data_IF_189240369491
#
_entry.id   IF_189240369491
#
_cell.length_a   1.000
_cell.length_b   1.000
_cell.length_c   1.000
_cell.angle_alpha   90.00
_cell.angle_beta   90.00
_cell.angle_gamma   90.00
#
_symmetry.space_group_name_H-M   'P 1'
#
loop_
_entity.id
_entity.type
_entity.pdbx_description
1 polymer ?
#
# COMPACT_ATOMS: atom_id res chain seq x y z
N UNK A 1 13.06 20.06 -29.55
CA UNK A 1 13.36 20.25 -27.59
C UNK A 1 12.26 19.74 -27.30
N UNK A 2 12.70 18.52 -26.44
CA UNK A 2 11.32 17.76 -25.87
C UNK A 2 11.20 17.95 -24.93
N UNK A 3 9.98 18.61 -24.53
CA UNK A 3 9.17 19.19 -23.43
C UNK A 3 8.26 18.40 -23.00
N UNK A 4 8.52 17.02 -22.18
CA UNK A 4 7.82 16.76 -21.08
C UNK A 4 7.73 17.17 -19.73
N UNK A 5 6.43 16.85 -19.31
CA UNK A 5 5.93 16.99 -17.91
C UNK A 5 7.53 16.02 -16.75
N UNK A 6 8.21 16.31 -16.48
CA UNK A 6 9.21 15.55 -15.46
C UNK A 6 8.21 15.01 -14.90
N UNK A 7 8.11 13.63 -14.06
CA UNK A 7 7.40 12.96 -13.32
C UNK A 7 8.09 13.54 -11.91
N UNK A 8 7.34 14.35 -10.63
CA UNK A 8 7.70 14.44 -9.58
C UNK A 8 8.84 13.52 -8.87
N UNK A 9 10.03 13.71 -8.30
CA UNK A 9 10.70 12.92 -8.03
C UNK A 9 10.22 12.57 -6.41
N UNK A 10 10.24 11.77 -5.82
CA UNK A 10 9.80 11.41 -4.77
C UNK A 10 11.43 11.24 -3.75
N UNK A 11 11.26 12.05 -2.51
CA UNK A 11 12.25 11.84 -2.22
C UNK A 11 12.64 10.76 -1.44
N UNK A 12 14.07 10.37 -0.79
CA UNK A 12 14.11 9.33 0.12
C UNK A 12 13.32 9.23 1.56
N UNK A 13 12.54 10.62 1.75
CA UNK A 13 12.41 10.72 3.16
C UNK A 13 10.53 10.30 2.88
N UNK A 14 9.85 10.58 1.95
CA UNK A 14 8.74 10.43 1.34
C UNK A 14 8.66 8.83 1.15
N UNK A 15 9.49 8.59 0.59
CA UNK A 15 9.38 7.12 0.01
C UNK A 15 9.21 6.12 1.32
N UNK A 16 10.60 6.53 2.09
CA UNK A 16 10.74 5.98 3.45
C UNK A 16 9.25 6.21 4.59
N UNK A 17 8.78 7.42 4.62
CA UNK A 17 7.48 7.40 5.31
C UNK A 17 6.52 6.61 4.90
N UNK A 18 6.22 6.76 3.32
CA UNK A 18 5.09 6.13 2.77
C UNK A 18 5.23 4.64 2.50
N UNK A 19 6.69 4.33 3.07
CA UNK A 19 6.84 2.06 3.42
C UNK A 19 5.94 2.44 4.58
N UNK A 20 6.12 3.07 5.47
CA UNK A 20 5.90 3.30 7.33
C UNK A 20 4.64 3.74 7.33
N UNK A 21 3.59 3.60 6.33
CA UNK A 21 2.25 4.34 6.33
C UNK A 21 1.61 3.23 6.76
N UNK A 22 0.69 3.42 7.76
CA UNK A 22 -0.73 2.53 7.97
C UNK A 22 -1.55 2.04 7.41
N UNK A 23 -1.64 0.84 6.70
CA UNK A 23 -1.94 0.14 5.94
C UNK A 23 -3.62 0.44 6.26
N UNK A 24 -4.36 0.34 7.09
CA UNK A 24 -5.62 0.17 6.98
C UNK A 24 -6.57 1.69 7.07
N UNK A 25 -6.10 2.68 7.79
CA UNK A 25 -6.42 4.04 7.34
C UNK A 25 -6.47 3.90 5.82
N UNK A 26 -5.54 3.60 4.89
CA UNK A 26 -5.42 3.93 3.75
C UNK A 26 -6.15 3.31 3.15
N UNK A 27 -6.53 1.65 3.06
CA UNK A 27 -7.34 0.86 2.63
C UNK A 27 -9.16 1.26 2.87
N UNK A 28 -9.17 1.56 4.02
CA UNK A 28 -10.66 2.02 4.70
C UNK A 28 -10.69 3.70 3.03
N UNK A 29 -10.06 4.32 3.21
CA UNK A 29 -10.56 4.97 2.50
C UNK A 29 -10.73 4.73 0.42
N UNK A 30 -10.75 3.71 0.28
CA UNK A 30 -10.40 3.40 -0.65
C UNK A 30 -11.66 2.00 -1.28
N UNK A 31 -12.70 2.15 0.29
CA UNK A 31 -13.61 1.23 0.12
C UNK A 31 -13.58 -0.33 0.70
N UNK A 32 -12.44 -0.40 0.66
CA UNK A 32 -11.96 -1.59 1.11
C UNK A 32 -12.35 -2.19 2.49
N UNK A 33 -12.76 -3.29 2.49
CA UNK A 33 -13.89 -3.97 3.94
C UNK A 33 -12.23 -4.71 4.36
N UNK A 34 -12.09 -4.22 5.74
CA UNK A 34 -11.11 -5.17 6.88
C UNK A 34 -11.87 -5.96 7.98
N UNK A 35 -11.44 -7.45 8.20
CA UNK A 35 -11.99 -7.74 9.03
C UNK A 35 -10.65 -7.81 10.52
N UNK A 36 -10.60 -7.07 11.38
CA UNK A 36 -9.82 -6.64 12.88
C UNK A 36 -10.13 -8.29 13.33
N UNK A 37 -8.50 -8.97 13.52
CA UNK A 37 -8.21 -9.98 14.31
C UNK A 37 -7.34 -9.72 15.32
N UNK A 38 -7.00 -10.88 16.52
CA UNK A 38 -6.43 -10.46 17.31
C UNK A 38 -5.07 -9.82 17.23
N UNK A 39 -4.35 -9.27 17.78
CA UNK A 39 -2.98 -8.92 17.93
C UNK A 39 -2.83 -7.81 17.01
N UNK A 40 -3.85 -6.90 16.44
CA UNK A 40 -3.92 -6.30 15.15
C UNK A 40 -3.56 -6.43 13.92
N UNK A 41 -4.12 -7.90 13.98
CA UNK A 41 -3.65 -8.53 12.64
C UNK A 41 -5.39 -8.02 11.81
N UNK A 42 -5.29 -7.50 10.42
CA UNK A 42 -6.39 -7.66 9.63
C UNK A 42 -6.21 -8.29 8.88
N UNK A 43 -8.07 -8.81 7.95
CA UNK A 43 -8.30 -10.09 6.90
C UNK A 43 -8.97 -8.53 6.02
N UNK A 44 -8.40 -8.73 4.48
CA UNK A 44 -9.33 -8.50 3.71
C UNK A 44 -9.71 -9.70 2.71
N UNK A 45 -11.56 -9.05 3.56
CA UNK A 45 -12.28 -10.50 2.38
C UNK A 45 -12.19 -10.87 0.49
N UNK A 46 -11.61 -8.93 0.44
CA UNK A 46 -11.40 -9.72 -0.94
C UNK A 46 -10.27 -10.26 -1.56
N UNK A 47 -9.47 -10.18 -0.97
CA UNK A 47 -8.35 -11.02 -1.16
C UNK A 47 -8.20 -12.27 0.08
N UNK A 48 -8.44 -13.44 -0.18
CA UNK A 48 -8.51 -14.37 1.12
C UNK A 48 -7.22 -15.10 1.24
N UNK A 49 -6.90 -14.97 2.38
CA UNK A 49 -5.41 -15.16 3.01
C UNK A 49 -4.38 -14.14 3.60
N UNK A 50 -4.70 -12.74 2.37
CA UNK A 50 -4.04 -12.14 2.58
C UNK A 50 -4.39 -11.28 4.16
N UNK A 51 -3.31 -10.89 4.96
CA UNK A 51 -2.94 -10.24 6.18
C UNK A 51 -2.16 -8.95 6.31
N UNK A 52 -3.20 -8.00 6.76
CA UNK A 52 -2.47 -6.62 7.19
C UNK A 52 -2.10 -6.44 8.59
N UNK A 53 -0.82 -6.19 8.75
CA UNK A 53 -0.97 -5.32 10.14
C UNK A 53 -0.08 -3.69 10.05
N UNK A 54 -0.48 -3.21 10.86
CA UNK A 54 0.14 -1.90 10.76
C UNK A 54 0.68 -1.17 9.46
N UNK A 55 1.34 -1.02 8.64
CA UNK A 55 2.15 -0.42 7.76
C UNK A 55 2.62 -2.17 6.35
N UNK A 56 2.83 -2.95 7.36
CA UNK A 56 3.11 -4.39 6.77
C UNK A 56 2.25 -5.51 6.22
N UNK A 57 2.16 -6.31 5.29
CA UNK A 57 0.98 -7.07 4.87
C UNK A 57 2.16 -8.72 4.29
N UNK A 58 1.28 -9.42 4.41
CA UNK A 58 1.43 -10.91 3.95
C UNK A 58 0.58 -11.67 2.97
N UNK A 59 0.74 -12.41 2.04
CA UNK A 59 0.14 -13.31 1.43
C UNK A 59 0.61 -14.38 1.23
N UNK A 60 0.72 -15.81 2.55
CA UNK A 60 1.69 -17.21 2.70
C UNK A 60 1.25 -17.66 1.26
N UNK A 61 0.17 -18.13 0.86
CA UNK A 61 -0.38 -18.81 0.13
C UNK A 61 -0.03 -18.09 -1.43
N UNK A 62 0.06 -16.88 -1.43
CA UNK A 62 1.13 -16.60 -2.58
C UNK A 62 2.31 -15.83 -2.87
N UNK A 63 3.00 -16.39 -1.38
CA UNK A 63 4.46 -16.07 -1.24
C UNK A 63 4.60 -14.51 -1.54
N UNK A 64 3.64 -13.68 -1.03
CA UNK A 64 3.97 -12.10 -1.47
C UNK A 64 3.65 -11.91 0.45
N UNK A 65 4.88 -10.52 0.56
CA UNK A 65 4.86 -9.78 1.12
C UNK A 65 5.52 -8.34 1.31
N UNK A 66 4.87 -7.31 1.69
CA UNK A 66 6.02 -5.79 1.65
C UNK A 66 5.19 -5.12 2.58
N UNK A 67 5.65 -3.52 2.08
CA UNK A 67 5.27 -2.44 3.09
C UNK A 67 3.79 -1.92 2.39
N UNK A 68 3.83 -0.68 2.88
CA UNK A 68 2.40 -0.20 1.86
C UNK A 68 2.37 0.24 0.24
N UNK A 69 4.03 0.56 0.13
CA UNK A 69 3.88 0.54 -1.50
C UNK A 69 4.05 -0.72 -2.05
N UNK A 70 4.65 -1.44 -1.85
CA UNK A 70 4.55 -2.69 -2.29
C UNK A 70 3.15 -3.16 -2.42
N UNK A 71 1.96 -3.16 -1.38
CA UNK A 71 0.40 -3.46 -1.55
C UNK A 71 -0.08 -2.77 -2.26
N UNK A 72 0.32 -1.27 -2.77
CA UNK A 72 -0.56 -0.31 -3.87
C UNK A 72 -0.01 -1.42 -5.06
N UNK A 73 1.02 -1.31 -5.44
CA UNK A 73 1.96 -2.11 -6.58
C UNK A 73 1.25 -3.35 -6.88
N UNK A 74 1.42 -4.07 -5.93
CA UNK A 74 1.85 -5.39 -6.40
C UNK A 74 0.05 -5.98 -6.37
N UNK A 75 -0.57 -5.63 -5.03
CA UNK A 75 -1.99 -5.92 -5.04
C UNK A 75 -2.48 -5.17 -5.79
N UNK A 76 -3.03 -3.63 -5.93
CA UNK A 76 -3.90 -2.71 -6.66
C UNK A 76 -3.15 -2.44 -7.68
N UNK A 77 -2.37 -3.24 -8.46
CA UNK A 77 -1.74 -3.19 -9.42
C UNK A 77 -1.40 -1.13 -9.91
N UNK A 78 -0.94 -0.85 -8.60
CA UNK A 78 -0.54 0.80 -9.54
C UNK A 78 0.65 0.66 -9.93
N UNK A 79 0.86 2.10 -10.20
CA UNK A 79 2.83 2.23 -11.20
C UNK A 79 2.92 2.63 -9.43
N UNK A 80 4.53 2.76 -9.31
CA UNK A 80 5.19 3.10 -8.07
C UNK A 80 4.79 4.55 -7.72
N UNK A 81 4.93 5.90 -8.96
CA UNK A 81 4.39 6.83 -9.06
C UNK A 81 3.15 7.33 -7.85
N UNK A 82 2.07 6.65 -9.16
CA UNK A 82 0.69 6.25 -8.30
C UNK A 82 0.19 5.88 -7.10
N UNK A 83 1.36 4.96 -6.64
CA UNK A 83 1.00 4.09 -5.09
C UNK A 83 1.42 5.14 -4.51
N UNK A 84 2.70 6.16 -4.63
CA UNK A 84 2.63 7.17 -3.76
C UNK A 84 2.00 8.18 -3.78
N UNK A 85 1.49 8.54 -4.81
CA UNK A 85 0.26 9.59 -4.75
C UNK A 85 -1.00 9.29 -3.96
N UNK A 86 -1.14 8.27 -3.61
CA UNK A 86 -2.02 7.53 -2.56
C UNK A 86 -1.95 7.46 -1.46
N UNK A 87 -0.66 7.01 -1.18
CA UNK A 87 0.33 7.00 0.40
C UNK A 87 -0.25 8.56 1.04
N UNK A 88 0.78 9.17 0.29
CA UNK A 88 1.32 10.10 0.55
C UNK A 88 0.00 11.46 0.56
N UNK A 89 -0.88 11.18 -0.15
CA UNK A 89 -1.77 12.16 -0.40
C UNK A 89 -1.71 13.19 -1.55
N UNK A 90 -3.36 14.14 -1.48
CA UNK A 90 -3.13 15.24 -2.36
C UNK A 90 -1.90 16.12 -1.74
#
# INVERSE_FOLDING_TARGET
MTLHSPQPRWSREQIRTARLAPLVPLLQQRALQLSEQAAGNFLLPAYPGLIVKDSYWRWPERNLAGNAIDFFVQILGLSFHDAMRQITGP
#
